data_IF_756966365552
#
_entry.id   IF_756966365552
#
_cell.length_a   1.000
_cell.length_b   1.000
_cell.length_c   1.000
_cell.angle_alpha   90.00
_cell.angle_beta   90.00
_cell.angle_gamma   90.00
#
_symmetry.space_group_name_H-M   'P 1'
#
loop_
_entity.id
_entity.type
_entity.pdbx_description
1 polymer ?
#
# COMPACT_ATOMS: atom_id res chain seq x y z
N UNK A 1 8.06 -8.50 -56.27
CA UNK A 1 6.72 -8.37 -55.56
C UNK A 1 6.92 -8.60 -54.27
N UNK A 2 6.75 -8.47 -53.10
CA UNK A 2 6.63 -9.06 -51.72
C UNK A 2 5.53 -9.86 -51.69
N UNK A 3 5.89 -11.32 -51.67
CA UNK A 3 4.81 -12.32 -51.26
C UNK A 3 3.35 -11.47 -50.59
N UNK A 4 2.19 -12.13 -50.86
CA UNK A 4 0.90 -11.31 -49.80
C UNK A 4 1.15 -11.79 -48.27
N UNK A 5 2.36 -12.73 -48.36
CA UNK A 5 2.45 -13.63 -46.51
C UNK A 5 3.07 -12.91 -45.99
N UNK A 6 4.65 -12.29 -46.77
CA UNK A 6 5.84 -11.37 -46.64
C UNK A 6 4.61 -10.15 -45.98
N UNK A 7 4.05 -9.28 -46.77
CA UNK A 7 3.28 -8.30 -45.99
C UNK A 7 2.23 -8.51 -45.10
N UNK A 8 1.60 -9.77 -45.01
CA UNK A 8 0.76 -9.74 -43.81
C UNK A 8 1.84 -10.07 -42.31
N UNK A 9 3.10 -10.96 -42.72
CA UNK A 9 3.71 -10.98 -41.35
C UNK A 9 4.48 -9.80 -40.69
N UNK A 10 5.03 -8.94 -41.63
CA UNK A 10 5.04 -7.54 -41.43
C UNK A 10 4.18 -6.91 -40.76
N UNK A 11 3.29 -6.51 -41.27
CA UNK A 11 2.05 -6.08 -40.76
C UNK A 11 1.51 -6.43 -39.23
N UNK A 12 1.67 -8.05 -39.01
CA UNK A 12 1.28 -8.41 -37.91
C UNK A 12 3.06 -8.12 -36.70
N UNK A 13 3.61 -7.82 -37.39
CA UNK A 13 4.74 -7.25 -36.48
C UNK A 13 5.22 -6.32 -35.87
N UNK A 14 4.43 -5.09 -36.83
CA UNK A 14 4.61 -3.77 -36.65
C UNK A 14 3.22 -3.46 -35.59
N UNK A 15 2.55 -4.39 -35.74
CA UNK A 15 0.72 -4.00 -34.92
C UNK A 15 1.19 -4.24 -33.79
N UNK A 16 1.92 -5.86 -33.19
CA UNK A 16 2.73 -6.36 -32.12
C UNK A 16 3.58 -5.27 -31.46
N UNK A 17 4.48 -4.68 -31.76
CA UNK A 17 5.42 -3.32 -31.28
C UNK A 17 4.13 -2.64 -31.16
N UNK A 18 3.48 -1.62 -31.90
CA UNK A 18 2.21 -0.89 -31.72
C UNK A 18 1.81 -1.08 -29.84
N UNK A 19 0.79 -2.54 -30.22
CA UNK A 19 0.12 -2.69 -29.44
C UNK A 19 1.14 -2.43 -27.70
N UNK A 20 2.47 -3.31 -27.62
CA UNK A 20 3.39 -3.77 -26.83
C UNK A 20 3.62 -1.88 -26.05
N UNK A 21 3.72 -0.82 -26.84
CA UNK A 21 4.20 0.63 -26.51
C UNK A 21 2.70 1.17 -26.06
N UNK A 22 1.65 1.27 -26.48
CA UNK A 22 0.25 1.73 -25.85
C UNK A 22 0.59 0.80 -24.49
N UNK A 23 0.65 0.04 -24.86
CA UNK A 23 0.22 -1.04 -23.03
C UNK A 23 1.36 -0.14 -21.76
N UNK A 24 3.03 0.09 -22.97
CA UNK A 24 3.93 0.21 -22.01
C UNK A 24 3.40 2.06 -21.49
N UNK A 25 2.94 2.79 -22.51
CA UNK A 25 2.76 4.12 -22.04
C UNK A 25 1.17 4.31 -20.89
N UNK A 26 0.60 3.09 -21.33
CA UNK A 26 -0.62 3.03 -20.10
C UNK A 26 -0.19 2.47 -19.08
N UNK A 27 1.01 2.01 -18.64
CA UNK A 27 1.72 1.68 -17.34
C UNK A 27 2.33 2.67 -16.97
N UNK A 28 3.45 3.43 -17.62
CA UNK A 28 3.79 4.34 -17.07
C UNK A 28 3.07 5.55 -16.78
N UNK A 29 1.80 5.82 -17.43
CA UNK A 29 0.52 6.91 -17.03
C UNK A 29 0.13 6.36 -15.87
N UNK A 30 -0.39 5.58 -15.36
CA UNK A 30 -0.51 4.66 -14.42
C UNK A 30 0.43 4.38 -12.95
N UNK A 31 1.88 4.74 -13.44
CA UNK A 31 3.24 4.51 -12.22
C UNK A 31 3.08 6.04 -12.23
N UNK A 32 3.07 7.29 -12.57
CA UNK A 32 3.04 8.28 -13.06
C UNK A 32 2.35 9.16 -12.07
N UNK A 33 0.92 8.63 -11.65
CA UNK A 33 -0.34 8.87 -11.25
C UNK A 33 -0.13 8.63 -10.00
N UNK A 34 0.53 6.76 -9.51
CA UNK A 34 0.83 6.69 -8.10
C UNK A 34 1.96 7.01 -7.60
N UNK A 35 3.04 7.36 -8.27
CA UNK A 35 3.89 7.95 -7.68
C UNK A 35 3.92 9.44 -7.22
N UNK A 36 3.17 10.52 -7.82
CA UNK A 36 2.48 11.84 -7.63
C UNK A 36 2.09 11.51 -6.51
N UNK A 37 1.20 10.22 -6.19
CA UNK A 37 0.52 10.07 -4.59
C UNK A 37 1.43 9.54 -3.48
N UNK A 38 2.65 8.70 -3.87
CA UNK A 38 3.12 8.63 -2.67
C UNK A 38 4.47 9.15 -2.43
N UNK A 39 4.93 10.47 -2.90
CA UNK A 39 6.24 11.22 -2.61
C UNK A 39 5.99 12.16 -1.14
N UNK A 40 4.46 12.29 -1.40
CA UNK A 40 4.13 13.50 0.20
C UNK A 40 4.27 12.40 1.10
N UNK A 41 4.14 11.42 1.38
CA UNK A 41 3.94 10.14 2.64
C UNK A 41 4.89 9.66 3.13
N UNK A 42 5.91 9.62 2.78
CA UNK A 42 7.17 8.99 3.03
C UNK A 42 7.87 9.37 4.61
N UNK A 43 7.73 10.73 4.92
CA UNK A 43 8.56 10.99 5.95
C UNK A 43 7.24 10.34 7.51
N UNK A 44 6.14 10.47 7.33
CA UNK A 44 5.02 10.14 7.90
C UNK A 44 4.97 8.39 9.02
N UNK A 45 5.56 7.44 8.50
CA UNK A 45 5.69 6.16 8.57
C UNK A 45 6.28 6.11 9.96
N UNK A 46 7.46 6.36 10.21
CA UNK A 46 7.85 6.17 12.21
C UNK A 46 6.81 6.76 12.92
N UNK A 47 6.46 8.15 12.44
CA UNK A 47 5.34 8.97 13.23
C UNK A 47 4.28 7.81 13.44
N UNK A 48 3.45 7.78 12.40
CA UNK A 48 2.20 6.82 12.72
C UNK A 48 2.38 5.62 13.35
N UNK A 49 3.21 4.77 13.20
CA UNK A 49 3.55 3.68 13.91
C UNK A 49 3.56 3.62 15.55
N UNK A 50 4.89 4.67 15.73
CA UNK A 50 4.84 5.10 17.07
C UNK A 50 3.67 5.40 17.59
N UNK A 51 2.54 6.29 16.86
CA UNK A 51 1.45 7.56 17.96
C UNK A 51 0.93 5.78 17.57
N UNK A 52 0.39 5.17 16.57
CA UNK A 52 -0.33 3.52 17.07
C UNK A 52 0.22 2.99 18.73
N UNK A 53 1.31 2.53 18.80
CA UNK A 53 1.83 1.90 19.64
C UNK A 53 1.75 2.71 21.22
N UNK A 54 1.51 4.49 20.71
CA UNK A 54 1.07 5.30 22.21
C UNK A 54 0.09 4.72 22.34
N UNK A 55 -1.00 5.03 21.35
CA UNK A 55 -2.83 5.00 21.52
C UNK A 55 -2.83 3.47 21.99
N UNK A 56 -2.41 2.57 21.87
CA UNK A 56 -2.54 1.29 22.00
C UNK A 56 -2.07 1.44 23.57
N UNK A 57 -1.13 1.72 23.82
CA UNK A 57 -0.31 1.93 25.16
C UNK A 57 -1.10 2.40 26.27
N UNK A 58 -2.14 4.02 25.70
CA UNK A 58 -2.62 4.64 26.54
C UNK A 58 -4.20 3.94 26.67
N UNK A 59 -4.76 3.17 25.21
CA UNK A 59 -6.08 1.89 25.77
C UNK A 59 -5.63 1.42 26.79
N UNK A 60 -4.91 0.58 27.35
CA UNK A 60 -4.20 -0.62 28.30
C UNK A 60 -3.92 0.46 29.45
N UNK A 61 -3.80 1.41 29.73
CA UNK A 61 -3.98 2.34 30.35
C UNK A 61 -4.99 2.61 31.20
N UNK A 62 -5.92 2.88 30.30
CA UNK A 62 -7.16 3.88 30.67
C UNK A 62 -8.29 1.58 31.27
N UNK A 63 -7.59 0.83 30.50
CA UNK A 63 -8.52 -0.46 30.76
C UNK A 63 -8.28 -0.43 32.53
N UNK A 64 -6.59 -0.72 32.69
CA UNK A 64 -6.74 -0.66 34.26
C UNK A 64 -7.17 0.58 35.32
N UNK A 65 -7.19 1.35 35.21
CA UNK A 65 -7.41 2.26 35.42
C UNK A 65 -9.47 2.28 35.81
N UNK A 66 -10.10 1.71 34.87
CA UNK A 66 -11.09 0.98 34.61
C UNK A 66 -11.79 -0.01 35.95
N UNK A 67 -10.26 -1.03 35.93
CA UNK A 67 -10.46 -2.18 36.55
C UNK A 67 -10.17 -1.85 38.44
N UNK A 68 -9.31 -0.62 38.38
CA UNK A 68 -9.88 -0.04 39.57
C UNK A 68 -11.10 0.83 39.95
N UNK A 69 -11.72 1.57 38.97
CA UNK A 69 -12.45 2.09 39.08
C UNK A 69 -14.03 1.11 39.54
N UNK A 70 -13.93 0.04 39.09
CA UNK A 70 -14.93 -1.30 39.41
C UNK A 70 -15.06 -1.57 40.70
N UNK A 71 -14.29 -1.51 41.57
CA UNK A 71 -13.73 -1.77 42.99
C UNK A 71 -13.71 -0.08 44.47
N UNK A 72 -14.62 0.18 44.38
CA UNK A 72 -14.75 1.61 44.98
C UNK A 72 -14.82 1.01 46.79
N UNK A 73 -15.13 -0.02 46.52
CA UNK A 73 -14.97 -0.64 47.98
C UNK A 73 -13.45 -0.34 48.76
N UNK A 74 -12.71 -0.87 48.21
CA UNK A 74 -11.11 -1.05 48.59
C UNK A 74 -10.58 0.54 48.82
N UNK A 75 -10.81 1.58 48.06
CA UNK A 75 -10.37 2.82 47.88
C UNK A 75 -10.93 3.49 49.14
N UNK A 76 -12.56 3.30 49.26
CA UNK A 76 -13.06 4.04 50.88
C UNK A 76 -12.39 3.20 51.83
N UNK A 77 -12.61 1.84 52.05
CA UNK A 77 -11.30 0.82 53.09
C UNK A 77 -10.08 1.96 53.22
N UNK A 78 -9.33 2.29 51.87
CA UNK A 78 -8.09 2.56 52.31
C UNK A 78 -8.38 4.09 52.47
N UNK A 79 -9.23 4.90 52.12
CA UNK A 79 -8.97 6.40 52.84
C UNK A 79 -9.70 6.38 54.40
N UNK A 80 -10.10 5.43 54.91
CA UNK A 80 -10.60 5.55 56.04
C UNK A 80 -9.97 5.22 57.14
N UNK A 81 -8.69 3.82 56.58
CA UNK A 81 -7.55 3.81 57.17
C UNK A 81 -6.42 4.67 57.28
N UNK A 82 -6.48 5.87 56.21
CA UNK A 82 -5.42 7.20 56.39
C UNK A 82 -6.38 8.49 57.05
N UNK A 83 -7.40 8.35 57.01
CA UNK A 83 -7.99 9.84 56.89
C UNK A 83 -9.16 9.56 58.49
N UNK A 84 -9.58 8.17 58.46
CA UNK A 84 -10.42 7.97 59.84
C UNK A 84 -11.63 7.85 59.01
N UNK A 85 -13.05 7.82 59.47
CA UNK A 85 -14.37 6.56 59.29
C UNK A 85 -15.10 7.97 58.40
N UNK A 86 -15.64 7.56 57.46
CA UNK A 86 -16.46 8.44 56.37
C UNK A 86 -18.35 8.14 56.93
N UNK A 87 -19.02 9.37 56.69
CA UNK A 87 -20.05 8.73 56.92
C UNK A 87 -20.96 7.98 55.94
N UNK A 88 -22.28 7.86 55.69
CA UNK A 88 -22.97 7.02 54.89
C UNK A 88 -23.10 7.83 53.73
N UNK A 89 -23.18 8.99 53.56
CA UNK A 89 -23.15 10.16 52.88
C UNK A 89 -21.95 9.77 51.55
N UNK A 90 -20.87 9.96 52.23
CA UNK A 90 -19.87 10.00 51.68
C UNK A 90 -19.20 8.69 50.65
N UNK A 91 -19.28 7.42 51.71
CA UNK A 91 -19.47 6.42 50.98
C UNK A 91 -20.38 6.20 49.79
N UNK A 92 -21.57 6.61 49.54
CA UNK A 92 -22.59 6.86 48.75
C UNK A 92 -21.97 7.59 47.34
N UNK A 93 -21.01 8.24 47.56
CA UNK A 93 -20.97 9.50 46.86
C UNK A 93 -19.54 9.02 45.89
N UNK A 94 -19.10 8.49 47.10
CA UNK A 94 -17.61 7.72 46.17
C UNK A 94 -17.85 6.92 45.30
N UNK A 95 -18.91 5.87 45.28
CA UNK A 95 -19.29 4.80 44.97
C UNK A 95 -20.44 5.33 42.99
N UNK A 96 -20.90 6.64 43.57
CA UNK A 96 -21.06 6.78 42.37
C UNK A 96 -20.46 7.43 41.64
N UNK A 97 -19.71 8.24 41.73
CA UNK A 97 -18.45 8.71 41.11
C UNK A 97 -17.51 7.69 40.35
N UNK A 98 -17.26 6.76 40.97
CA UNK A 98 -16.42 6.20 40.59
C UNK A 98 -17.65 4.99 39.12
N UNK A 99 -18.91 4.97 39.53
CA UNK A 99 -19.89 4.23 38.55
C UNK A 99 -19.71 5.34 37.63
N UNK A 100 -19.50 6.27 37.34
CA UNK A 100 -19.24 7.02 35.86
C UNK A 100 -18.04 7.09 35.54
N UNK A 101 -17.21 7.28 36.04
CA UNK A 101 -15.52 6.81 35.98
C UNK A 101 -15.38 5.92 34.92
N UNK A 102 -15.67 4.85 35.64
CA UNK A 102 -15.74 3.62 34.70
C UNK A 102 -16.37 3.51 33.43
N UNK A 103 -17.20 4.16 33.03
CA UNK A 103 -17.99 4.02 31.79
C UNK A 103 -17.28 5.19 30.74
N UNK A 104 -16.70 6.28 31.66
CA UNK A 104 -15.72 7.17 30.92
C UNK A 104 -14.63 6.27 30.69
N UNK A 105 -13.76 5.95 31.25
CA UNK A 105 -12.33 5.47 31.23
C UNK A 105 -12.10 4.01 30.04
N UNK A 106 -13.63 3.48 30.32
CA UNK A 106 -13.89 2.07 29.66
C UNK A 106 -14.09 3.16 27.89
N UNK A 107 -14.59 3.96 27.35
CA UNK A 107 -15.25 4.90 26.43
C UNK A 107 -13.73 5.57 25.96
N UNK A 108 -13.05 5.85 26.47
CA UNK A 108 -11.53 6.74 26.28
C UNK A 108 -10.75 5.35 25.66
N UNK A 109 -10.81 4.10 26.71
CA UNK A 109 -10.01 3.37 25.97
C UNK A 109 -10.54 2.45 24.75
N UNK A 110 -11.72 2.42 24.79
CA UNK A 110 -11.89 1.93 23.32
C UNK A 110 -12.16 2.96 22.40
N UNK A 111 -11.77 4.22 22.35
CA UNK A 111 -11.40 5.42 21.40
C UNK A 111 -10.54 5.20 20.90
N UNK A 112 -9.40 5.21 21.84
CA UNK A 112 -7.58 4.71 21.43
C UNK A 112 -7.72 3.64 21.41
N UNK A 113 -7.91 2.41 21.46
CA UNK A 113 -8.05 1.33 20.34
C UNK A 113 -8.39 1.37 19.01
N UNK A 114 -9.79 2.39 18.68
CA UNK A 114 -10.47 2.49 17.38
C UNK A 114 -9.51 3.13 16.52
N UNK A 115 -8.62 4.03 17.33
CA UNK A 115 -7.83 5.00 16.45
C UNK A 115 -6.29 4.42 16.38
N UNK A 116 -5.82 3.38 16.78
CA UNK A 116 -5.01 2.56 17.27
C UNK A 116 -5.30 1.44 15.67
N UNK A 117 -6.43 1.00 15.69
CA UNK A 117 -7.05 0.58 14.40
C UNK A 117 -6.66 1.30 12.95
N UNK A 118 -7.70 2.14 13.23
CA UNK A 118 -7.42 2.95 11.92
C UNK A 118 -5.92 3.13 11.55
N UNK A 119 -5.25 3.54 12.34
CA UNK A 119 -3.56 3.79 11.98
C UNK A 119 -3.00 2.29 10.78
N UNK A 120 -3.54 1.70 11.88
CA UNK A 120 -3.02 0.29 11.31
C UNK A 120 -3.65 -0.21 10.18
N UNK A 121 -5.18 0.47 9.52
CA UNK A 121 -5.29 0.21 8.25
C UNK A 121 -4.91 1.17 7.20
N UNK A 122 -4.33 1.89 7.72
CA UNK A 122 -4.04 3.38 6.68
C UNK A 122 -2.77 2.79 6.61
N UNK A 123 -2.00 2.17 7.06
CA UNK A 123 -0.46 1.86 7.06
C UNK A 123 -0.38 0.47 6.11
N UNK A 124 -1.50 -0.30 6.31
CA UNK A 124 -1.57 -1.46 5.28
C UNK A 124 -2.03 -0.73 4.00
N UNK A 125 -2.77 0.02 3.52
CA UNK A 125 -3.54 0.36 2.76
C UNK A 125 -2.28 1.09 1.54
N UNK A 126 -1.26 1.78 2.44
CA UNK A 126 0.02 2.41 2.08
C UNK A 126 0.85 1.63 1.58
N UNK A 127 1.00 -0.13 2.57
CA UNK A 127 2.09 -0.66 2.11
C UNK A 127 1.34 -1.58 0.82
N UNK A 128 0.29 -1.70 0.22
CA UNK A 128 -0.18 -2.13 -0.71
C UNK A 128 -0.41 -1.06 -2.00
N UNK A 129 -0.28 -0.13 -1.79
CA UNK A 129 0.11 0.81 -2.89
C UNK A 129 1.53 0.57 -2.80
N UNK A 130 2.59 0.52 -2.41
CA UNK A 130 4.05 0.51 -2.55
C UNK A 130 4.38 -0.75 -3.02
N UNK A 131 3.53 -1.86 -2.97
CA UNK A 131 3.54 -3.35 -3.44
C UNK A 131 3.09 -3.26 -5.46
N UNK A 132 1.88 -2.53 -5.05
CA UNK A 132 1.21 -1.95 -6.51
C UNK A 132 2.40 -1.28 -7.53
N UNK A 133 3.05 -0.12 -7.03
CA UNK A 133 4.05 0.69 -7.67
C UNK A 133 5.32 -0.51 -7.88
N UNK A 134 5.60 -0.84 -6.96
CA UNK A 134 7.17 -1.77 -7.74
C UNK A 134 6.29 -3.07 -8.37
N UNK A 135 5.62 -3.45 -8.32
CA UNK A 135 4.75 -4.58 -9.34
C UNK A 135 5.00 -3.34 -10.98
N UNK A 136 4.32 -2.44 -10.78
CA UNK A 136 4.10 -1.66 -12.17
C UNK A 136 5.37 -1.35 -12.88
N UNK A 137 6.80 -1.03 -11.65
CA UNK A 137 8.44 -0.35 -12.48
C UNK A 137 8.98 -1.95 -12.66
N UNK A 138 8.57 -3.12 -12.10
CA UNK A 138 8.97 -4.55 -12.93
C UNK A 138 8.52 -4.73 -14.31
N UNK A 139 6.75 -4.61 -14.27
CA UNK A 139 6.03 -4.61 -15.51
C UNK A 139 6.40 -3.47 -16.66
N UNK A 140 6.70 -2.51 -16.26
CA UNK A 140 7.57 -1.50 -17.56
C UNK A 140 8.53 -1.87 -17.99
N UNK A 141 9.70 -2.56 -16.74
CA UNK A 141 11.13 -2.91 -17.00
C UNK A 141 11.07 -4.52 -18.00
N UNK A 142 10.29 -4.99 -17.78
CA UNK A 142 9.81 -6.21 -18.35
C UNK A 142 9.37 -5.58 -19.90
N UNK A 143 8.79 -4.89 -20.04
CA UNK A 143 7.44 -5.06 -21.17
C UNK A 143 8.71 -4.14 -21.88
N UNK A 144 9.69 -2.82 -21.75
CA UNK A 144 10.65 -2.26 -22.38
C UNK A 144 11.34 -3.48 -22.72
N UNK A 145 11.97 -4.25 -22.31
CA UNK A 145 13.11 -5.13 -22.33
C UNK A 145 12.13 -6.50 -23.95
N UNK A 146 11.29 -6.41 -23.26
CA UNK A 146 10.61 -7.07 -24.23
C UNK A 146 9.96 -6.41 -25.67
N UNK A 147 9.74 -5.24 -25.73
CA UNK A 147 9.51 -4.42 -26.91
C UNK A 147 10.88 -4.34 -27.87
N UNK A 148 12.26 -4.13 -26.79
CA UNK A 148 13.51 -4.21 -27.81
C UNK A 148 13.47 -5.47 -28.36
N UNK A 149 13.69 -6.45 -27.78
CA UNK A 149 13.97 -7.80 -28.30
C UNK A 149 12.93 -8.01 -29.53
N UNK A 150 11.65 -7.60 -29.49
CA UNK A 150 10.91 -7.57 -30.86
C UNK A 150 11.43 -6.79 -31.99
N UNK A 151 11.60 -6.11 -31.50
CA UNK A 151 12.37 -4.93 -32.58
C UNK A 151 13.78 -5.36 -33.46
N UNK A 152 14.49 -6.09 -32.10
CA UNK A 152 15.86 -6.59 -32.50
C UNK A 152 15.52 -8.14 -33.94
N UNK A 153 14.64 -8.23 -33.38
CA UNK A 153 14.36 -9.49 -34.43
C UNK A 153 13.88 -9.22 -35.52
N UNK A 154 13.14 -8.10 -35.60
CA UNK A 154 12.65 -7.41 -36.47
C UNK A 154 13.39 -6.77 -37.62
N UNK A 155 14.61 -6.03 -37.26
CA UNK A 155 15.41 -5.71 -37.99
C UNK A 155 16.57 -6.74 -38.23
N UNK A 156 16.55 -8.45 -37.89
CA UNK A 156 17.52 -9.26 -38.27
C UNK A 156 16.13 -9.31 -39.39
N UNK A 157 15.14 -9.73 -39.32
CA UNK A 157 13.98 -10.22 -40.64
C UNK A 157 14.22 -9.52 -41.67
N UNK A 158 14.38 -8.14 -41.51
CA UNK A 158 14.02 -7.24 -42.83
C UNK A 158 15.94 -7.26 -43.32
N UNK A 159 16.65 -7.11 -42.36
CA UNK A 159 18.32 -7.39 -42.96
C UNK A 159 18.42 -8.96 -43.62
N UNK A 160 17.55 -9.88 -43.42
CA UNK A 160 17.22 -11.34 -43.91
C UNK A 160 16.64 -11.42 -45.21
N UNK A 161 15.56 -10.29 -45.05
CA UNK A 161 14.73 -10.52 -46.65
C UNK A 161 15.88 -9.24 -47.94
N UNK A 162 16.49 -8.38 -46.87
CA UNK A 162 17.69 -7.61 -47.97
C UNK A 162 18.49 -8.58 -48.32
N UNK A 163 19.30 -9.43 -47.95
CA UNK A 163 20.08 -10.46 -48.30
C UNK A 163 19.24 -10.91 -49.10
N UNK A 164 18.58 -11.44 -49.01
CA UNK A 164 17.99 -12.68 -50.32
C UNK A 164 17.58 -12.31 -51.14
N UNK A 165 17.15 -10.85 -51.22
CA UNK A 165 17.16 -10.08 -52.33
C UNK A 165 18.00 -9.95 -53.46
N UNK A 166 19.45 -9.11 -52.51
CA UNK A 166 20.44 -9.29 -53.06
C UNK A 166 21.22 -10.61 -53.65
N UNK A 167 20.90 -11.82 -52.90
CA UNK A 167 21.93 -12.69 -53.82
C UNK A 167 20.84 -13.56 -54.57
N UNK A 168 19.46 -13.17 -54.74
CA UNK A 168 18.76 -13.60 -56.13
C UNK A 168 18.53 -12.79 -57.22
N UNK A 169 19.21 -11.26 -56.88
CA UNK A 169 19.57 -10.85 -58.35
C UNK A 169 21.01 -10.80 -58.54
N UNK A 170 21.84 -10.89 -57.96
CA UNK A 170 23.20 -11.72 -58.51
C UNK A 170 23.28 -12.69 -59.14
N UNK A 171 22.43 -13.94 -58.95
CA UNK A 171 22.29 -15.04 -60.17
C UNK A 171 21.40 -14.33 -60.98
N UNK A 172 20.80 -13.81 -61.20
CA UNK A 172 19.67 -13.21 -62.69
C UNK A 172 20.72 -12.39 -63.56
N UNK A 173 22.36 -12.10 -63.77
CA UNK A 173 22.85 -11.72 -63.75
C UNK A 173 23.66 -12.19 -64.56
N UNK A 174 24.28 -13.18 -64.43
CA UNK A 174 25.36 -14.69 -64.71
C UNK A 174 24.70 -15.13 -66.38
N UNK A 175 24.32 -15.07 -67.55
CA UNK A 175 23.90 -15.83 -68.93
C UNK A 175 25.07 -16.92 -68.34
#
# INVERSE_FOLDING_TARGET
MPSKIDEELRQYKLFKIQETNVRIRQFQQAYSKIKENIAIKFSKNVTFNLLKIAFLLLSICSLVITVFCFLPGEFILLIEEYEGPLSSSEKKGIVIIFRYLRFLFLAIAAIFYLLSYLLKLNNRKRNTIYSLSHLLEEMITYLEKSSDEEKRKYEQYVDFLAKKERSSSTKNNNP
#
